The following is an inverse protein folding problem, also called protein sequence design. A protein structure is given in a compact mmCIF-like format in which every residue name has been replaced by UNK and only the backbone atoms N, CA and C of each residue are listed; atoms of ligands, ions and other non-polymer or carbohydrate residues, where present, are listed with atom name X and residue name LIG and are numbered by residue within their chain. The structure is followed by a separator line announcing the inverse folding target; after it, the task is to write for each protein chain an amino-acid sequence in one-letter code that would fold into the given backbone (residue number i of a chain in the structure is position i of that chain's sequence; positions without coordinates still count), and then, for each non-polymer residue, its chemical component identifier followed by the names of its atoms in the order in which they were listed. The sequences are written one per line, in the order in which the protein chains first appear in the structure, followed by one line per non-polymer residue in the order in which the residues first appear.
data_IF_218652377962
#
_entry.id   IF_218652377962
#
_cell.length_a   1.000
_cell.length_b   1.000
_cell.length_c   1.000
_cell.angle_alpha   90.00
_cell.angle_beta   90.00
_cell.angle_gamma   90.00
#
_symmetry.space_group_name_H-M   'P 1'
#
loop_
_entity.id
_entity.type
_entity.pdbx_description
1 polymer ?
#
# COMPACT_ATOMS: atom_id res chain seq x y z
N UNK A 1 32.46 34.88 -7.88
CA UNK A 1 32.11 33.76 -6.77
C UNK A 1 30.86 33.25 -5.81
N UNK A 2 29.77 33.41 -6.47
CA UNK A 2 28.81 33.55 -5.91
C UNK A 2 28.24 31.74 -5.19
N UNK A 3 28.43 31.93 -4.10
CA UNK A 3 28.16 30.45 -3.01
C UNK A 3 26.80 30.11 -3.92
N UNK A 4 26.55 29.05 -4.58
CA UNK A 4 24.99 28.35 -4.78
C UNK A 4 24.79 27.99 -3.42
N UNK A 5 23.59 28.35 -2.84
CA UNK A 5 23.16 27.42 -1.92
C UNK A 5 22.78 25.83 -1.77
N UNK A 6 23.36 25.39 -1.67
CA UNK A 6 22.89 23.90 -1.26
C UNK A 6 22.11 23.55 -0.46
N UNK A 7 21.26 23.95 -0.20
CA UNK A 7 19.42 23.97 0.48
C UNK A 7 19.19 23.05 -0.01
N UNK A 8 19.09 21.70 -0.88
CA UNK A 8 18.82 20.89 -1.24
C UNK A 8 17.45 20.02 -0.87
N UNK A 9 17.08 20.61 0.04
CA UNK A 9 15.64 19.27 0.37
C UNK A 9 15.19 18.04 -0.79
N UNK A 10 15.64 17.04 -0.01
CA UNK A 10 15.30 15.91 -0.98
C UNK A 10 14.31 15.90 -1.51
N UNK A 11 14.18 15.67 -3.18
CA UNK A 11 13.54 15.57 -3.85
C UNK A 11 11.81 14.77 -3.28
N UNK A 12 12.19 13.55 -2.80
CA UNK A 12 11.28 12.30 -2.50
C UNK A 12 10.68 13.22 -1.17
N UNK A 13 11.36 14.32 -0.32
CA UNK A 13 10.78 14.86 1.00
C UNK A 13 9.42 16.24 0.57
N UNK A 14 9.98 16.65 -0.35
CA UNK A 14 9.29 17.84 -1.25
C UNK A 14 7.92 17.25 -1.56
N UNK A 15 7.92 15.68 -2.40
CA UNK A 15 6.83 14.84 -2.82
C UNK A 15 5.98 14.28 -1.95
N UNK A 16 6.71 13.61 -0.84
CA UNK A 16 5.80 13.70 0.50
C UNK A 16 4.93 14.58 0.79
N UNK A 17 5.69 15.62 1.57
CA UNK A 17 4.89 17.24 1.88
C UNK A 17 3.88 17.51 1.75
N UNK A 18 4.26 17.75 0.02
CA UNK A 18 2.89 18.14 -1.17
C UNK A 18 2.17 17.04 -0.80
N UNK A 19 2.18 15.49 -0.81
CA UNK A 19 1.50 14.59 -0.93
C UNK A 19 0.04 14.79 0.53
N UNK A 20 0.88 14.98 1.62
CA UNK A 20 0.27 15.31 2.18
C UNK A 20 -0.56 16.64 2.90
N UNK A 21 0.24 17.77 2.38
CA UNK A 21 -0.82 18.51 2.48
C UNK A 21 -1.81 18.51 1.62
N UNK A 22 -2.46 17.70 0.12
CA UNK A 22 -3.05 17.58 -0.12
C UNK A 22 -4.39 16.77 0.44
N UNK A 23 -3.62 15.28 1.20
CA UNK A 23 -4.15 14.64 1.54
C UNK A 23 -5.12 14.83 3.24
N UNK A 24 -4.62 16.16 3.17
CA UNK A 24 -5.11 16.94 4.18
C UNK A 24 -6.53 17.85 4.39
N UNK A 25 -6.31 18.55 3.01
CA UNK A 25 -7.28 19.54 2.27
C UNK A 25 -8.02 18.56 2.13
N UNK A 26 -8.56 17.50 1.52
CA UNK A 26 -9.55 16.34 0.76
C UNK A 26 -10.36 16.39 2.18
N UNK A 27 -11.79 16.37 1.79
CA UNK A 27 -13.07 16.31 2.29
C UNK A 27 -12.79 14.87 2.87
N UNK A 28 -13.33 14.25 3.97
CA UNK A 28 -12.89 13.05 4.94
C UNK A 28 -13.63 11.92 3.75
N UNK A 29 -14.95 12.21 3.55
CA UNK A 29 -15.38 11.42 2.46
C UNK A 29 -14.65 11.13 0.83
N UNK A 30 -14.10 11.69 0.54
CA UNK A 30 -13.21 11.75 -0.79
C UNK A 30 -11.67 11.36 -0.24
N UNK A 31 -11.86 11.68 0.88
CA UNK A 31 -10.15 11.39 1.00
C UNK A 31 -10.17 9.65 2.03
N UNK A 32 -11.37 9.29 2.22
CA UNK A 32 -11.65 7.72 2.36
C UNK A 32 -11.63 6.92 1.12
N UNK A 33 -12.06 7.24 0.28
CA UNK A 33 -12.54 6.87 -1.10
C UNK A 33 -11.21 6.98 -1.79
N UNK A 34 -10.02 7.63 -1.37
CA UNK A 34 -8.87 7.73 -2.32
C UNK A 34 -7.91 6.32 -2.23
N UNK A 35 -7.87 5.89 -1.34
CA UNK A 35 -7.56 4.45 -0.98
C UNK A 35 -8.14 3.62 -1.65
N UNK A 36 -9.28 2.96 -2.00
CA UNK A 36 -9.60 2.02 -3.07
C UNK A 36 -9.36 3.17 -4.90
N UNK A 37 -9.60 3.43 -4.49
CA UNK A 37 -9.31 4.23 -5.78
C UNK A 37 -7.47 3.97 -6.22
N UNK A 38 -6.96 4.45 -5.42
CA UNK A 38 -5.20 4.37 -6.05
C UNK A 38 -5.30 2.50 -6.07
N UNK A 39 -6.19 2.28 -5.20
CA UNK A 39 -5.76 0.62 -5.41
C UNK A 39 -5.90 -0.08 -6.58
N UNK A 40 -7.44 0.43 -7.05
CA UNK A 40 -7.79 0.12 -8.48
C UNK A 40 -6.47 0.69 -9.46
N UNK A 41 -6.39 1.65 -9.24
CA UNK A 41 -5.30 2.22 -9.99
C UNK A 41 -4.17 1.62 -10.53
N UNK A 42 -3.46 1.27 -9.34
CA UNK A 42 -2.31 0.26 -9.43
C UNK A 42 -2.73 -0.94 -9.78
N UNK A 43 -3.84 -1.82 -9.60
CA UNK A 43 -4.06 -2.98 -9.67
C UNK A 43 -3.75 -3.15 -11.35
N UNK A 44 -4.73 -2.27 -12.11
CA UNK A 44 -4.86 -2.17 -13.30
C UNK A 44 -3.63 -2.14 -13.72
N UNK A 45 -2.91 -0.81 -13.66
CA UNK A 45 -1.68 -0.90 -14.56
C UNK A 45 -1.10 -2.04 -14.02
N UNK A 46 -0.30 -2.82 -12.89
CA UNK A 46 0.24 -4.28 -12.58
C UNK A 46 -0.54 -5.52 -13.32
N UNK A 47 -1.64 -5.48 -13.85
CA UNK A 47 -2.34 -6.49 -14.60
C UNK A 47 -1.94 -6.04 -16.25
N UNK A 48 -2.05 -4.99 -16.58
CA UNK A 48 -1.73 -4.41 -18.24
C UNK A 48 -0.13 -4.75 -18.15
N UNK A 49 0.53 -4.84 -16.86
CA UNK A 49 2.27 -4.95 -17.05
C UNK A 49 2.11 -6.72 -17.25
N UNK A 50 1.21 -7.73 -16.56
CA UNK A 50 1.21 -8.82 -16.67
C UNK A 50 0.83 -9.45 -17.80
N UNK A 51 -0.07 -9.01 -18.55
CA UNK A 51 -0.84 -9.13 -19.89
C UNK A 51 0.35 -8.41 -21.16
N UNK A 52 0.81 -7.69 -21.01
CA UNK A 52 2.28 -7.24 -21.78
C UNK A 52 3.17 -8.67 -21.27
N UNK A 53 3.51 -9.29 -20.53
CA UNK A 53 4.24 -10.07 -20.48
C UNK A 53 4.39 -11.36 -20.94
N UNK A 54 2.57 -11.65 -21.10
CA UNK A 54 2.49 -12.85 -20.86
C UNK A 54 1.26 -12.79 -21.90
N UNK A 55 1.22 -12.41 -23.53
CA UNK A 55 0.47 -11.82 -24.62
C UNK A 55 -0.23 -13.48 -24.69
N UNK A 56 -0.06 -14.68 -24.48
CA UNK A 56 -0.73 -15.36 -24.35
C UNK A 56 -1.87 -16.04 -23.54
N UNK A 57 -1.86 -15.20 -21.87
CA UNK A 57 -2.13 -15.94 -20.50
C UNK A 57 -3.58 -15.76 -21.13
N UNK A 58 -4.80 -16.08 -21.02
CA UNK A 58 -6.06 -15.80 -20.57
C UNK A 58 -6.33 -15.12 -19.17
N UNK A 59 -7.64 -14.24 -19.43
CA UNK A 59 -7.92 -13.30 -17.94
C UNK A 59 -7.58 -13.97 -16.37
N UNK A 60 -8.00 -15.37 -16.56
CA UNK A 60 -7.92 -16.59 -15.15
C UNK A 60 -6.38 -16.20 -14.91
N UNK A 61 -5.72 -16.84 -16.07
CA UNK A 61 -4.13 -16.64 -15.63
C UNK A 61 -3.32 -15.67 -15.08
N UNK A 62 -3.86 -14.65 -15.58
CA UNK A 62 -3.59 -13.03 -15.62
C UNK A 62 -4.01 -12.84 -13.91
N UNK A 63 -5.27 -12.94 -13.20
CA UNK A 63 -5.48 -12.72 -12.53
C UNK A 63 -4.95 -13.34 -11.16
N UNK A 64 -4.66 -15.12 -11.80
CA UNK A 64 -3.70 -15.75 -10.79
C UNK A 64 -2.63 -15.19 -10.76
N UNK A 65 -1.76 -14.82 -11.28
CA UNK A 65 -0.33 -14.38 -10.97
C UNK A 65 -0.24 -12.95 -10.62
N UNK A 66 -1.28 -11.71 -10.60
CA UNK A 66 -1.69 -10.99 -9.90
C UNK A 66 -1.86 -11.16 -8.29
N UNK A 67 -2.63 -12.18 -8.17
CA UNK A 67 -2.97 -12.60 -6.76
C UNK A 67 -1.11 -12.94 -5.98
N UNK A 68 -0.58 -14.22 -6.57
CA UNK A 68 1.10 -14.10 -6.70
C UNK A 68 1.96 -13.19 -6.49
N UNK A 69 1.42 -12.12 -7.41
CA UNK A 69 2.84 -10.72 -7.02
C UNK A 69 2.27 -10.27 -5.68
N UNK A 70 0.83 -10.12 -5.25
CA UNK A 70 0.42 -9.19 -4.31
C UNK A 70 0.45 -10.03 -2.71
N UNK A 71 0.48 -11.55 -2.83
CA UNK A 71 0.71 -12.33 -1.62
C UNK A 71 2.45 -12.40 -0.99
N UNK A 72 3.43 -12.02 -2.36
CA UNK A 72 4.40 -11.86 -2.29
C UNK A 72 4.88 -10.94 -1.38
N UNK A 73 4.41 -9.52 -2.17
CA UNK A 73 4.47 -8.16 -1.93
C UNK A 73 3.86 -8.10 -0.05
N UNK A 74 3.02 -8.60 0.41
CA UNK A 74 2.09 -8.68 1.70
C UNK A 74 3.51 -9.41 2.43
N UNK A 75 3.44 -10.72 1.92
CA UNK A 75 4.61 -11.21 2.99
C UNK A 75 6.23 -10.60 3.19
N UNK A 76 6.36 -9.50 2.20
CA UNK A 76 7.63 -8.78 2.52
C UNK A 76 7.40 -7.64 3.50
N UNK A 77 6.07 -6.80 2.88
CA UNK A 77 5.90 -6.24 4.04
C UNK A 77 5.83 -6.17 5.40
N UNK A 78 4.75 -7.37 5.39
CA UNK A 78 4.87 -8.03 7.02
C UNK A 78 5.59 -8.29 7.62
N UNK A 79 6.35 -8.55 6.94
CA UNK A 79 7.75 -9.23 7.71
C UNK A 79 8.46 -8.00 8.87
N UNK A 80 8.09 -8.31 10.41
CA UNK A 80 8.31 -7.32 11.55
C UNK A 80 7.70 -6.56 11.44
N UNK A 81 6.39 -6.52 11.25
CA UNK A 81 5.44 -5.36 11.59
C UNK A 81 4.48 -6.37 12.42
N UNK A 82 4.22 -7.40 12.09
CA UNK A 82 2.97 -7.97 13.31
C UNK A 82 4.01 -9.00 13.83
N UNK A 83 4.05 -8.67 14.96
CA UNK A 83 4.55 -9.82 16.59
C UNK A 83 3.26 -10.79 16.13
N UNK A 84 3.24 -12.07 15.87
CA UNK A 84 1.65 -13.18 16.58
C UNK A 84 2.08 -13.09 18.10
N UNK A 85 0.71 -12.22 18.52
CA UNK A 85 0.75 -12.38 19.93
C UNK A 85 0.49 -13.85 20.24
N UNK A 86 0.85 -14.33 21.42
CA UNK A 86 0.50 -15.56 21.50
C UNK A 86 -0.61 -15.49 22.49
N UNK A 87 -1.29 -16.90 21.81
CA UNK A 87 -2.75 -16.84 21.72
C UNK A 87 -3.25 -17.05 23.79
N UNK A 88 -2.52 -17.47 24.42
CA UNK A 88 -2.00 -17.29 26.07
C UNK A 88 -2.09 -15.95 26.49
N UNK A 89 -1.41 -14.79 25.52
CA UNK A 89 -1.37 -13.38 25.94
C UNK A 89 -2.84 -12.50 25.97
N UNK A 90 -3.91 -12.94 25.04
CA UNK A 90 -5.33 -12.80 24.83
C UNK A 90 -5.79 -13.22 26.17
N UNK A 91 -5.63 -11.57 27.04
CA UNK A 91 -6.79 -12.17 28.58
C UNK A 91 -8.13 -11.67 28.04
N UNK A 92 -8.73 -12.76 28.00
CA UNK A 92 -10.20 -12.79 28.01
C UNK A 92 -11.05 -12.65 29.35
N UNK A 93 -10.76 -11.42 29.80
CA UNK A 93 -10.96 -11.13 30.87
C UNK A 93 -12.63 -12.02 30.95
N UNK A 94 -12.73 -11.64 32.26
CA UNK A 94 -13.54 -12.87 32.97
C UNK A 94 -14.90 -13.18 32.15
N UNK A 95 -14.85 -13.66 31.10
CA UNK A 95 -16.83 -14.16 30.41
C UNK A 95 -17.19 -14.57 32.01
N UNK A 96 -17.66 -13.73 32.85
CA UNK A 96 -18.73 -13.78 33.66
C UNK A 96 -20.05 -13.74 33.11
N UNK A 97 -20.96 -15.24 33.20
CA UNK A 97 -22.00 -15.58 33.03
C UNK A 97 -22.73 -15.06 34.56
N UNK A 98 -23.84 -14.66 34.50
CA UNK A 98 -24.48 -15.70 34.54
C UNK A 98 -26.01 -15.25 33.14
#
# INVERSE_FOLDING_TARGET
MTKVDQGSGSPARSILESKAARARAMDPVEKFLAGPRLFDMVRERMLCGIRDRHPQWGEAAVEAEFGRQMAAIRAREEQGLYTPVPQDAIDDGPTGAP
#
